data_IF_060713229332
#
_entry.id   IF_060713229332
#
_cell.length_a   1.000
_cell.length_b   1.000
_cell.length_c   1.000
_cell.angle_alpha   90.00
_cell.angle_beta   90.00
_cell.angle_gamma   90.00
#
_symmetry.space_group_name_H-M   'P 1'
#
loop_
_entity.id
_entity.type
_entity.pdbx_description
1 polymer ?
#
# COMPACT_ATOMS: atom_id res chain seq x y z
N UNK A 1 -41.18 28.75 -5.23
CA UNK A 1 -39.65 27.88 -5.50
C UNK A 1 -39.04 28.66 -4.62
N UNK A 2 -38.67 27.74 -3.30
CA UNK A 2 -37.17 28.39 -2.26
C UNK A 2 -36.21 27.05 -2.13
N UNK A 3 -35.41 27.73 -2.33
CA UNK A 3 -33.76 26.88 -2.27
C UNK A 3 -33.84 26.58 -0.89
N UNK A 4 -33.98 25.33 -0.61
CA UNK A 4 -33.25 24.78 0.34
C UNK A 4 -32.04 24.75 0.38
N UNK A 5 -31.49 25.92 1.49
CA UNK A 5 -29.94 25.73 1.93
C UNK A 5 -29.72 24.48 2.63
N UNK A 6 -28.65 23.57 2.78
CA UNK A 6 -28.48 22.00 2.91
C UNK A 6 -27.18 22.33 4.47
N UNK A 7 -28.09 22.57 5.37
CA UNK A 7 -27.35 22.48 6.40
C UNK A 7 -26.86 21.21 6.91
N UNK A 8 -25.36 21.36 6.90
CA UNK A 8 -24.34 19.77 7.64
C UNK A 8 -24.99 19.63 8.70
N UNK A 9 -25.77 18.84 9.06
CA UNK A 9 -25.96 18.24 10.45
C UNK A 9 -24.99 17.28 10.86
N UNK A 10 -24.34 17.38 11.59
CA UNK A 10 -23.30 16.00 11.95
C UNK A 10 -24.11 15.61 13.12
N UNK A 11 -24.11 14.48 12.94
CA UNK A 11 -24.61 13.19 13.58
C UNK A 11 -22.99 12.28 14.12
N UNK A 12 -23.27 11.79 15.25
CA UNK A 12 -22.05 11.37 15.60
C UNK A 12 -22.06 10.16 15.21
N UNK A 13 -22.80 9.54 14.34
CA UNK A 13 -23.17 8.23 13.70
C UNK A 13 -23.30 7.91 12.07
N UNK A 14 -22.19 8.07 11.96
CA UNK A 14 -21.74 7.59 10.45
C UNK A 14 -22.25 8.80 9.30
N UNK A 15 -22.02 9.05 8.36
CA UNK A 15 -22.16 9.33 7.03
C UNK A 15 -22.93 8.71 6.25
N UNK A 16 -23.95 9.29 5.60
CA UNK A 16 -24.54 8.28 4.78
C UNK A 16 -24.69 8.75 2.92
N UNK A 17 -24.10 8.14 2.18
CA UNK A 17 -24.24 8.66 0.71
C UNK A 17 -24.39 7.42 0.13
N UNK A 18 -25.37 7.86 -1.04
CA UNK A 18 -26.06 6.32 -1.44
C UNK A 18 -25.13 5.49 -2.23
N UNK A 19 -25.47 4.12 -2.04
CA UNK A 19 -24.64 3.07 -2.68
C UNK A 19 -24.80 1.47 -1.65
N UNK A 20 -26.14 0.92 -1.99
CA UNK A 20 -26.09 -0.34 -0.98
C UNK A 20 -24.79 -0.86 -0.11
N UNK A 21 -25.03 -1.03 0.73
CA UNK A 21 -24.58 -1.53 1.74
C UNK A 21 -25.77 -2.75 2.40
N UNK A 22 -25.03 -4.12 1.67
CA UNK A 22 -25.37 -5.26 2.48
C UNK A 22 -25.09 -5.01 3.51
N UNK A 23 -26.06 -4.72 4.93
CA UNK A 23 -25.36 -4.86 6.00
C UNK A 23 -25.86 -6.17 6.66
N UNK A 24 -24.33 -6.97 6.67
CA UNK A 24 -24.63 -8.00 7.77
C UNK A 24 -25.37 -7.54 8.81
N UNK A 25 -26.37 -7.71 9.44
CA UNK A 25 -26.92 -7.60 10.80
C UNK A 25 -26.07 -8.77 11.81
N UNK A 26 -24.64 -8.20 12.44
CA UNK A 26 -24.68 -8.73 14.00
C UNK A 26 -25.62 -9.13 14.52
N UNK A 27 -25.81 -10.35 14.52
CA UNK A 27 -26.97 -11.12 15.73
C UNK A 27 -26.07 -10.33 16.91
N UNK A 28 -26.98 -10.23 18.04
CA UNK A 28 -26.33 -10.22 19.45
C UNK A 28 -26.80 -11.69 20.00
N UNK A 29 -24.73 -12.14 19.66
CA UNK A 29 -24.44 -13.31 20.85
C UNK A 29 -23.68 -14.13 20.00
N UNK A 30 -22.91 -12.90 18.98
CA UNK A 30 -21.76 -13.31 17.89
C UNK A 30 -20.73 -13.31 19.23
N UNK A 31 -19.67 -14.27 19.05
CA UNK A 31 -18.45 -14.05 19.98
C UNK A 31 -17.42 -12.78 19.35
N UNK A 32 -17.28 -11.97 20.29
CA UNK A 32 -16.09 -11.26 19.39
C UNK A 32 -15.24 -11.42 18.90
N UNK A 33 -15.27 -11.24 17.39
CA UNK A 33 -13.97 -11.67 16.32
C UNK A 33 -12.38 -11.98 16.77
N UNK A 34 -12.51 -11.19 18.24
CA UNK A 34 -11.12 -10.96 18.89
C UNK A 34 -10.89 -11.83 19.81
N UNK A 35 -11.16 -13.62 19.54
CA UNK A 35 -10.76 -14.98 20.76
C UNK A 35 -9.59 -15.52 19.86
N UNK A 36 -9.12 -15.11 18.81
CA UNK A 36 -7.79 -15.83 18.17
C UNK A 36 -6.53 -14.48 18.84
N UNK A 37 -5.98 -16.36 19.70
CA UNK A 37 -4.35 -16.20 20.51
C UNK A 37 -3.70 -15.31 19.24
N UNK A 38 -2.58 -14.84 19.47
CA UNK A 38 -1.55 -14.58 18.47
C UNK A 38 -1.07 -15.35 17.60
N UNK A 39 -1.53 -15.48 16.29
CA UNK A 39 -1.20 -16.65 15.50
C UNK A 39 0.72 -17.01 15.59
N UNK A 40 0.64 -18.13 15.93
CA UNK A 40 2.56 -18.34 16.20
C UNK A 40 3.00 -17.52 14.73
N UNK A 41 4.32 -17.21 14.56
CA UNK A 41 5.00 -16.66 14.28
C UNK A 41 5.63 -17.70 12.70
N UNK A 42 5.61 -18.93 13.09
CA UNK A 42 5.79 -19.74 12.03
C UNK A 42 4.31 -20.37 11.03
N UNK A 43 2.93 -19.86 11.70
CA UNK A 43 2.05 -19.82 10.34
C UNK A 43 2.15 -18.84 9.90
N UNK A 44 2.48 -17.69 10.65
CA UNK A 44 2.74 -16.64 9.59
C UNK A 44 3.42 -16.46 8.58
N UNK A 45 4.51 -17.48 9.03
CA UNK A 45 5.68 -18.00 7.65
C UNK A 45 4.85 -18.53 6.86
N UNK A 46 4.71 -19.74 7.15
CA UNK A 46 3.80 -20.45 5.97
C UNK A 46 2.65 -20.10 5.10
N UNK A 47 2.26 -19.19 5.79
CA UNK A 47 1.08 -18.21 5.15
C UNK A 47 1.18 -17.38 4.06
N UNK A 48 2.58 -16.90 4.60
CA UNK A 48 2.93 -15.80 3.26
C UNK A 48 4.22 -16.36 2.81
N UNK A 49 4.43 -17.40 2.32
CA UNK A 49 5.42 -18.08 2.04
C UNK A 49 4.20 -19.02 0.71
N UNK A 50 3.19 -19.46 1.26
CA UNK A 50 2.10 -19.74 0.68
C UNK A 50 1.61 -18.92 -0.59
N UNK A 51 1.43 -18.05 0.10
CA UNK A 51 0.63 -16.88 -0.42
C UNK A 51 1.92 -16.28 -2.47
N UNK A 52 2.70 -16.52 -1.58
CA UNK A 52 4.06 -15.78 -2.47
C UNK A 52 3.92 -16.96 -3.49
N UNK A 53 3.79 -18.32 -3.53
CA UNK A 53 4.24 -19.29 -4.58
C UNK A 53 2.93 -18.77 -5.91
N UNK A 54 1.76 -18.68 -5.08
CA UNK A 54 0.46 -18.28 -6.02
C UNK A 54 0.36 -17.11 -6.82
N UNK A 55 1.05 -16.06 -6.46
CA UNK A 55 1.04 -14.91 -7.25
C UNK A 55 1.47 -15.21 -8.75
N UNK A 56 -0.06 -14.51 -10.12
CA UNK A 56 0.98 -14.74 -10.85
C UNK A 56 2.04 -14.04 -11.46
N UNK A 57 2.37 -12.86 -11.21
CA UNK A 57 3.14 -11.62 -11.03
C UNK A 57 4.57 -12.44 -10.71
N UNK A 58 5.62 -12.82 -11.56
CA UNK A 58 6.72 -13.43 -10.91
C UNK A 58 8.01 -12.74 -11.25
N UNK A 59 7.87 -11.66 -11.78
CA UNK A 59 8.81 -10.19 -12.17
C UNK A 59 8.58 -8.87 -12.47
N UNK A 60 9.13 -8.28 -12.37
CA UNK A 60 8.84 -6.28 -12.80
C UNK A 60 8.83 -6.40 -14.13
N UNK A 61 8.02 -5.64 -15.27
CA UNK A 61 8.36 -5.04 -16.61
C UNK A 61 9.66 -4.14 -15.99
N UNK A 62 10.25 -3.61 -16.91
CA UNK A 62 11.59 -2.94 -17.19
C UNK A 62 10.90 -1.26 -16.64
N UNK A 63 9.91 -1.27 -17.29
CA UNK A 63 9.24 0.34 -16.90
C UNK A 63 8.69 0.15 -15.67
N UNK A 64 8.22 -0.87 -14.76
CA UNK A 64 8.00 -0.74 -12.97
C UNK A 64 8.88 -0.46 -12.42
N UNK A 65 10.01 -1.48 -13.04
CA UNK A 65 11.26 -1.49 -12.29
C UNK A 65 12.17 0.04 -12.22
N UNK A 66 11.91 0.56 -13.22
CA UNK A 66 12.75 2.06 -13.20
C UNK A 66 11.88 2.69 -12.37
N UNK A 67 10.63 2.86 -11.87
CA UNK A 67 10.07 3.62 -11.43
C UNK A 67 10.33 3.57 -10.02
N UNK A 68 10.50 2.01 -9.73
CA UNK A 68 10.41 1.44 -8.26
C UNK A 68 12.00 1.76 -8.08
N UNK A 69 12.62 1.90 -8.80
CA UNK A 69 13.73 2.56 -8.00
C UNK A 69 14.55 3.21 -8.10
N UNK A 70 13.49 4.26 -9.09
CA UNK A 70 14.08 5.42 -9.13
C UNK A 70 13.38 6.15 -7.84
N UNK A 71 11.97 5.66 -7.73
CA UNK A 71 11.11 6.39 -6.04
C UNK A 71 12.13 5.74 -5.34
N UNK A 72 12.81 4.12 -5.32
CA UNK A 72 13.75 3.36 -3.64
C UNK A 72 14.72 4.87 -3.64
N UNK A 73 15.24 5.45 -5.17
CA UNK A 73 16.58 6.71 -4.54
C UNK A 73 16.06 7.93 -4.17
N UNK A 74 14.85 8.00 -4.49
CA UNK A 74 14.02 9.46 -4.21
C UNK A 74 13.09 8.99 -2.27
N UNK A 75 11.97 9.83 -2.77
CA UNK A 75 11.25 9.50 -1.37
C UNK A 75 10.17 7.95 -1.60
N UNK A 76 10.33 7.10 -2.63
CA UNK A 76 9.90 5.86 -2.22
C UNK A 76 10.05 5.14 -1.37
N UNK A 77 9.73 4.31 -0.59
CA UNK A 77 10.03 3.29 0.60
C UNK A 77 9.47 1.64 0.15
N UNK A 78 9.63 0.81 0.78
CA UNK A 78 9.54 -0.76 0.90
C UNK A 78 8.93 -0.34 1.98
N UNK A 79 7.97 -0.87 2.38
CA UNK A 79 7.55 -0.81 3.87
C UNK A 79 6.97 -2.66 4.38
N UNK A 80 6.93 -2.79 5.50
CA UNK A 80 6.68 -4.21 6.26
C UNK A 80 4.85 -4.09 6.34
N UNK A 81 4.29 -5.34 5.85
CA UNK A 81 2.95 -5.30 6.89
C UNK A 81 2.99 -5.34 8.52
N UNK A 82 2.30 -4.67 9.04
CA UNK A 82 2.23 -5.35 10.74
C UNK A 82 1.47 -6.28 11.05
N UNK A 83 0.44 -6.71 9.70
CA UNK A 83 -0.71 -7.43 10.23
C UNK A 83 0.07 -8.89 10.04
N UNK A 84 -1.30 -10.31 9.52
CA UNK A 84 -1.43 -11.42 9.13
C UNK A 84 -0.27 -12.31 8.47
N UNK A 85 0.25 -11.52 7.07
CA UNK A 85 1.20 -11.86 6.70
C UNK A 85 2.61 -11.07 6.62
N UNK A 86 3.34 -12.18 8.18
CA UNK A 86 4.59 -11.79 8.24
C UNK A 86 5.93 -11.86 7.32
N UNK A 87 6.53 -10.40 7.59
CA UNK A 87 7.55 -10.02 6.06
C UNK A 87 6.70 -9.70 4.67
N UNK A 88 5.83 -9.63 4.86
CA UNK A 88 5.09 -9.31 3.44
C UNK A 88 5.21 -7.76 3.24
N UNK A 89 5.81 -7.43 2.34
CA UNK A 89 6.21 -6.15 1.94
C UNK A 89 5.71 -5.60 0.92
N UNK A 90 5.28 -4.10 0.44
CA UNK A 90 4.43 -3.32 -0.34
C UNK A 90 5.30 -2.14 -0.71
N UNK A 91 5.25 -1.69 -1.67
CA UNK A 91 5.72 -0.26 -2.51
C UNK A 91 4.70 0.98 -1.53
N UNK A 92 5.57 1.85 -0.96
CA UNK A 92 5.19 3.31 -0.61
C UNK A 92 5.45 4.29 -1.26
N UNK A 93 5.02 5.57 -1.48
CA UNK A 93 5.15 6.88 -1.84
C UNK A 93 4.76 8.24 -1.60
N UNK A 94 4.92 8.92 -0.71
CA UNK A 94 4.28 9.99 -0.41
C UNK A 94 4.65 11.44 -0.73
N UNK A 95 3.64 12.26 -1.32
CA UNK A 95 4.22 13.74 -2.02
C UNK A 95 3.09 14.48 -1.45
N UNK A 96 3.00 15.68 -1.43
CA UNK A 96 2.27 16.95 -1.06
C UNK A 96 1.21 16.78 -2.31
N UNK A 97 -0.34 17.56 -1.96
CA UNK A 97 -1.27 17.41 -3.54
C UNK A 97 -1.13 17.94 -4.37
N UNK A 98 -0.02 18.77 -4.28
CA UNK A 98 0.75 19.52 -5.95
C UNK A 98 1.08 18.26 -7.35
N UNK A 99 1.66 17.30 -6.66
CA UNK A 99 2.09 16.34 -6.91
C UNK A 99 1.03 15.17 -7.39
N UNK A 100 0.32 15.39 -7.49
CA UNK A 100 -0.84 14.25 -7.36
C UNK A 100 -0.91 13.67 -8.89
N UNK A 101 -0.84 14.34 -9.74
CA UNK A 101 -0.92 13.86 -11.18
C UNK A 101 0.59 12.38 -11.05
N UNK A 102 1.68 12.95 -11.17
CA UNK A 102 2.92 12.16 -10.71
C UNK A 102 2.46 10.71 -9.71
N UNK A 103 1.99 11.11 -8.98
CA UNK A 103 1.51 9.70 -8.19
C UNK A 103 0.47 9.02 -8.83
N UNK A 104 -0.29 9.44 -9.58
CA UNK A 104 -1.26 8.96 -10.39
C UNK A 104 -0.85 8.08 -11.44
N UNK A 105 0.27 9.01 -12.71
CA UNK A 105 1.00 8.19 -13.33
C UNK A 105 1.88 7.12 -12.66
N UNK A 106 2.59 7.07 -11.68
CA UNK A 106 3.08 6.14 -11.53
C UNK A 106 2.08 4.72 -11.19
N UNK A 107 0.93 5.22 -10.22
CA UNK A 107 -0.14 4.14 -9.71
C UNK A 107 -0.68 3.71 -11.05
N UNK A 108 -0.96 4.34 -11.89
CA UNK A 108 -1.30 3.06 -13.30
C UNK A 108 -0.15 2.43 -13.64
N UNK A 109 1.23 2.44 -13.80
CA UNK A 109 2.29 1.43 -14.33
C UNK A 109 2.39 0.97 -13.29
N UNK A 110 2.23 0.78 -11.99
CA UNK A 110 2.31 -0.11 -10.98
C UNK A 110 0.50 -0.94 -10.71
N UNK A 111 -0.15 -0.96 -11.19
CA UNK A 111 -1.21 -0.98 -11.49
C UNK A 111 -1.47 -3.01 -11.47
N UNK A 112 -0.56 -3.91 -11.63
CA UNK A 112 -0.68 -4.88 -11.84
C UNK A 112 -0.54 -5.56 -10.27
N UNK A 113 -0.08 -4.41 -9.42
CA UNK A 113 0.43 -4.67 -7.98
C UNK A 113 -0.89 -3.95 -6.98
N UNK A 114 -2.16 -4.30 -7.69
CA UNK A 114 -3.02 -3.18 -7.31
C UNK A 114 -2.91 -1.98 -6.79
N UNK A 115 -2.19 -1.24 -6.99
CA UNK A 115 -1.72 0.12 -6.57
C UNK A 115 -3.08 1.20 -6.42
N UNK A 116 -2.95 1.98 -5.41
CA UNK A 116 -3.78 3.00 -4.87
C UNK A 116 -3.62 3.93 -4.13
N UNK A 117 -3.93 5.38 -4.56
CA UNK A 117 -3.52 6.60 -3.74
C UNK A 117 -4.51 6.77 -2.65
N UNK A 118 -4.06 6.94 -1.72
CA UNK A 118 -4.89 7.64 -0.38
C UNK A 118 -4.16 8.43 0.27
N UNK A 119 -5.12 9.54 0.68
CA UNK A 119 -5.32 10.71 1.58
C UNK A 119 -4.79 10.65 3.00
N UNK A 120 -3.72 11.17 3.03
CA UNK A 120 -3.11 11.02 4.34
C UNK A 120 -3.28 12.97 5.11
N UNK A 121 -4.05 12.75 6.26
CA UNK A 121 -3.71 14.06 7.32
C UNK A 121 -2.68 14.26 7.94
N UNK A 122 -1.87 15.04 8.47
CA UNK A 122 -0.95 14.81 9.56
C UNK A 122 -0.65 16.19 10.36
N UNK A 123 -0.99 16.43 11.10
CA UNK A 123 -1.26 18.28 11.62
C UNK A 123 -1.33 19.12 10.66
N UNK A 124 -2.46 19.04 9.91
CA UNK A 124 -2.63 20.01 9.16
C UNK A 124 -2.46 19.89 7.86
N UNK A 125 -0.91 19.20 7.62
CA UNK A 125 -0.64 19.15 6.33
C UNK A 125 -1.38 17.70 5.55
N UNK A 126 -1.78 17.67 4.18
CA UNK A 126 -2.27 16.83 3.48
C UNK A 126 -1.48 16.50 2.50
N UNK A 127 -1.42 14.87 2.50
CA UNK A 127 -0.23 14.51 1.59
C UNK A 127 -1.39 13.21 0.98
N UNK A 128 -0.81 13.07 -0.22
CA UNK A 128 -1.16 11.55 -1.01
C UNK A 128 -0.09 10.58 -1.05
N UNK A 129 -0.47 9.08 -0.96
CA UNK A 129 0.43 8.52 -0.89
C UNK A 129 -0.08 7.23 -1.86
N UNK A 130 0.97 6.91 -2.91
CA UNK A 130 0.77 5.90 -3.68
C UNK A 130 1.14 4.40 -2.67
N UNK A 131 0.21 3.82 -2.74
CA UNK A 131 0.58 1.99 -2.23
C UNK A 131 0.40 1.36 -3.20
N UNK A 132 1.34 -0.12 -2.67
CA UNK A 132 0.68 -1.83 -3.42
C UNK A 132 0.16 -2.24 -2.81
N UNK A 133 -0.09 -3.11 -3.36
CA UNK A 133 -0.31 -4.29 -2.17
C UNK A 133 0.68 -5.28 -2.16
N UNK A 134 0.28 -5.98 -0.98
CA UNK A 134 1.77 -6.57 -0.21
C UNK A 134 1.84 -7.95 -1.70
N UNK A 135 3.63 -7.71 -1.76
CA UNK A 135 4.10 -8.67 -2.90
C UNK A 135 5.25 -9.02 -2.65
N UNK A 136 5.42 -10.52 -2.69
CA UNK A 136 6.97 -11.18 -3.00
C UNK A 136 8.14 -10.53 -3.39
N UNK A 137 7.88 -9.70 -4.75
CA UNK A 137 8.92 -9.03 -5.46
C UNK A 137 9.71 -7.72 -4.50
N UNK A 138 8.42 -7.10 -3.89
CA UNK A 138 8.56 -6.28 -2.83
C UNK A 138 9.22 -6.86 -1.54
N UNK A 139 8.67 -7.79 -0.84
CA UNK A 139 9.71 -8.39 0.03
C UNK A 139 11.07 -9.10 -0.23
N UNK A 140 11.41 -9.76 -1.64
CA UNK A 140 12.61 -9.16 -2.25
C UNK A 140 13.51 -8.08 -2.31
N UNK A 141 13.05 -6.91 -3.06
CA UNK A 141 13.45 -5.94 -3.09
C UNK A 141 13.87 -5.28 -1.91
N UNK A 142 12.80 -5.47 -0.38
CA UNK A 142 13.14 -4.60 0.51
C UNK A 142 14.03 -5.67 1.11
N UNK A 143 15.25 -7.39 1.40
CA UNK A 143 15.81 -7.68 1.53
C UNK A 143 17.15 -7.29 1.19
N UNK A 144 17.34 -6.66 -0.35
CA UNK A 144 18.11 -6.29 -1.36
C UNK A 144 18.65 -4.69 -0.45
N UNK A 145 17.26 -3.58 -0.37
CA UNK A 145 17.44 -2.33 -0.03
C UNK A 145 17.52 -1.83 1.42
N UNK A 146 17.39 -2.88 2.02
CA UNK A 146 16.96 -2.51 3.91
C UNK A 146 17.64 -3.53 4.71
N UNK A 147 19.11 -3.97 4.09
CA UNK A 147 19.78 -5.08 5.10
C UNK A 147 20.15 -4.29 6.67
N UNK A 148 18.95 -5.09 7.72
CA UNK A 148 19.44 -4.66 8.86
C UNK A 148 18.41 -3.42 9.43
N UNK A 149 17.36 -3.55 8.44
CA UNK A 149 16.17 -2.68 8.44
C UNK A 149 16.42 -1.19 8.12
N UNK A 150 17.65 -0.88 7.48
CA UNK A 150 17.97 0.49 6.96
C UNK A 150 18.07 0.54 5.61
N UNK A 151 17.81 1.49 4.82
CA UNK A 151 18.23 1.80 3.49
C UNK A 151 20.03 1.96 3.46
N UNK A 152 20.32 0.77 2.12
CA UNK A 152 21.43 1.40 1.67
C UNK A 152 21.88 1.11 -0.05
N UNK A 153 22.55 1.64 0.00
CA UNK A 153 22.73 1.77 -1.59
C UNK A 153 23.75 1.14 -2.24
N UNK A 154 23.43 0.07 -2.96
CA UNK A 154 24.67 -1.06 -3.53
C UNK A 154 24.44 -0.81 -4.94
N UNK A 155 25.29 -0.91 -5.82
CA UNK A 155 25.40 -1.01 -7.24
C UNK A 155 24.50 -1.66 -7.51
N UNK A 156 24.38 -3.29 -7.16
CA UNK A 156 23.96 -4.06 -7.58
C UNK A 156 22.14 -3.98 -7.54
N UNK A 157 21.83 -2.90 -6.85
CA UNK A 157 20.22 -2.44 -6.81
C UNK A 157 19.82 -1.31 -7.98
N UNK A 158 20.92 -0.55 -8.80
CA UNK A 158 20.44 0.18 -9.56
C UNK A 158 21.27 -0.02 -10.97
N UNK A 159 21.71 -1.43 -10.94
CA UNK A 159 22.49 -2.48 -12.36
C UNK A 159 21.36 -2.13 -13.26
N UNK A 160 21.21 -2.01 -14.32
CA UNK A 160 20.29 -2.09 -15.20
C UNK A 160 18.83 -0.75 -15.16
N UNK A 161 18.76 -0.20 -14.70
CA UNK A 161 18.41 0.47 -14.59
C UNK A 161 18.45 1.90 -16.13
N UNK A 162 17.50 1.83 -16.54
CA UNK A 162 17.82 2.98 -17.72
C UNK A 162 17.40 4.27 -17.30
N UNK A 163 17.58 4.93 -18.56
CA UNK A 163 17.44 6.45 -18.03
C UNK A 163 16.12 7.11 -17.73
N UNK A 164 15.22 6.48 -17.48
CA UNK A 164 13.79 6.42 -17.27
C UNK A 164 13.48 6.44 -15.80
N UNK A 165 14.39 5.50 -15.21
CA UNK A 165 14.64 5.33 -13.85
C UNK A 165 15.07 6.68 -12.79
N UNK A 166 15.82 7.70 -14.12
CA UNK A 166 16.91 9.02 -13.17
C UNK A 166 15.70 10.24 -13.27
N UNK A 167 14.65 10.25 -14.19
CA UNK A 167 13.62 11.19 -14.10
C UNK A 167 12.66 11.35 -13.15
#
# INVERSE_FOLDING_TARGET
>A
MAMLRSEIVRDKKGCFVQGQYVGFGFKKGHPAWNKGSHMPVEIRRKNSEAHIKTSPITSFTQKERDIIVGSLLGDGSIRKTATRFYDSCYFREGHALEQEEYLTYKAEVLNRFNSRLRLYKNKGYLSRHLETSVHPLFTQLYRSWYPNGHKVFLEKNVQGMSKFGLA
#
